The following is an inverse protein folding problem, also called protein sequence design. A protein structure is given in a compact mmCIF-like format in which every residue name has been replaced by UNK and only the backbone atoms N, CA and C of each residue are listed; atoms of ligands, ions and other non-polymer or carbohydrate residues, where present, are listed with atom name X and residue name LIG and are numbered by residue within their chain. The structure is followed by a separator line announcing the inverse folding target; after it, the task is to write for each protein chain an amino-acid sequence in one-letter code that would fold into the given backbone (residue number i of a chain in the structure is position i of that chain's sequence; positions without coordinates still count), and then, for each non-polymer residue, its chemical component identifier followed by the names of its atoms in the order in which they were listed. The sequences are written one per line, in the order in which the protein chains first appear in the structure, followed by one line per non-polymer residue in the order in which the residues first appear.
data_IF_224291317999
#
_entry.id   IF_224291317999
#
_cell.length_a   1.000
_cell.length_b   1.000
_cell.length_c   1.000
_cell.angle_alpha   90.00
_cell.angle_beta   90.00
_cell.angle_gamma   90.00
#
_symmetry.space_group_name_H-M   'P 1'
#
loop_
_entity.id
_entity.type
_entity.pdbx_description
1 polymer ?
#
# COMPACT_ATOMS: atom_id res chain seq x y z
N UNK A 1 -10.09 -13.35 -7.89
CA UNK A 1 -8.69 -11.85 -8.27
C UNK A 1 -7.07 -12.10 -8.48
N UNK A 2 -6.14 -11.90 -7.56
CA UNK A 2 -4.98 -12.10 -7.25
C UNK A 2 -4.31 -13.43 -7.92
N UNK A 3 -4.83 -14.46 -7.88
CA UNK A 3 -4.38 -15.98 -8.06
C UNK A 3 -4.55 -16.24 -9.43
N UNK A 4 -5.71 -15.63 -10.22
CA UNK A 4 -6.04 -15.43 -11.54
C UNK A 4 -4.81 -14.89 -12.22
N UNK A 5 -4.73 -13.27 -11.84
CA UNK A 5 -3.81 -12.80 -12.73
C UNK A 5 -2.20 -13.24 -12.74
N UNK A 6 -2.02 -13.80 -11.46
CA UNK A 6 -0.62 -14.64 -11.59
C UNK A 6 -0.60 -15.46 -12.02
N UNK A 7 -2.10 -15.99 -12.64
CA UNK A 7 -2.14 -16.86 -13.39
C UNK A 7 -1.73 -16.70 -15.00
N UNK A 8 -1.96 -15.67 -15.19
CA UNK A 8 -2.49 -14.75 -16.52
C UNK A 8 -3.52 -14.30 -17.32
N UNK A 9 -4.53 -14.58 -15.90
CA UNK A 9 -5.76 -13.59 -16.80
C UNK A 9 -5.49 -11.85 -16.76
N UNK A 10 -5.69 -11.52 -18.13
CA UNK A 10 -5.16 -10.14 -18.03
C UNK A 10 -6.42 -8.90 -17.89
N UNK A 11 -7.35 -9.58 -17.76
CA UNK A 11 -8.85 -8.62 -17.28
C UNK A 11 -9.08 -9.23 -15.89
N UNK A 12 -9.76 -8.21 -15.19
CA UNK A 12 -10.58 -8.35 -13.73
C UNK A 12 -11.37 -7.48 -13.74
N UNK A 13 -12.84 -8.57 -13.91
CA UNK A 13 -14.16 -7.57 -13.49
C UNK A 13 -14.16 -7.54 -11.88
N UNK A 14 -14.26 -6.42 -11.67
CA UNK A 14 -14.43 -6.12 -9.85
C UNK A 14 -15.99 -6.66 -9.23
N UNK A 15 -15.75 -7.04 -8.21
CA UNK A 15 -17.20 -7.12 -7.20
C UNK A 15 -17.20 -6.39 -6.30
N UNK A 16 -18.07 -5.89 -5.88
CA UNK A 16 -18.55 -4.82 -5.20
C UNK A 16 -18.71 -5.45 -3.72
N UNK A 17 -18.80 -4.89 -2.57
CA UNK A 17 -19.26 -5.15 -1.22
C UNK A 17 -21.05 -5.88 -0.98
N UNK A 18 -21.39 -4.80 -1.93
CA UNK A 18 -23.36 -5.07 -2.44
C UNK A 18 -23.71 -6.47 -3.09
N UNK A 19 -22.50 -6.89 -3.78
CA UNK A 19 -22.89 -8.15 -4.44
C UNK A 19 -23.90 -9.35 -4.11
N UNK A 20 -24.70 -10.01 -4.72
CA UNK A 20 -25.78 -10.31 -4.06
C UNK A 20 -26.41 -9.46 -2.70
N UNK A 21 -26.65 -8.74 -2.69
CA UNK A 21 -27.43 -7.95 -1.86
C UNK A 21 -28.07 -6.99 -2.21
N UNK A 22 -27.38 -6.02 -2.58
CA UNK A 22 -27.99 -4.60 -3.16
C UNK A 22 -27.52 -4.17 -4.43
N UNK A 23 -28.09 -2.87 -5.01
CA UNK A 23 -27.41 -2.31 -5.90
C UNK A 23 -26.06 -1.70 -4.94
N UNK A 24 -25.26 -1.09 -5.89
CA UNK A 24 -23.67 -0.86 -5.17
C UNK A 24 -23.65 0.88 -4.96
N UNK A 25 -23.49 1.03 -3.62
CA UNK A 25 -23.10 2.52 -3.47
C UNK A 25 -22.06 2.82 -3.66
N UNK A 26 -21.59 4.45 -4.16
CA UNK A 26 -20.24 4.95 -4.16
C UNK A 26 -19.16 4.87 -3.68
N UNK A 27 -19.68 4.20 -2.19
CA UNK A 27 -18.29 3.26 -1.58
C UNK A 27 -17.99 2.31 -1.74
N UNK A 28 -19.40 1.43 -1.98
CA UNK A 28 -19.26 -0.46 -2.64
C UNK A 28 -18.05 -0.19 -3.68
N UNK A 29 -18.55 0.70 -4.74
CA UNK A 29 -17.63 0.96 -6.05
C UNK A 29 -16.22 1.25 -5.67
N UNK A 30 -15.68 1.82 -4.85
CA UNK A 30 -14.67 2.60 -3.90
C UNK A 30 -13.72 1.32 -3.53
N UNK A 31 -14.65 0.98 -2.80
CA UNK A 31 -13.65 -0.41 -2.62
C UNK A 31 -13.30 -1.82 -3.08
N UNK A 32 -14.53 -1.95 -3.82
CA UNK A 32 -14.66 -3.00 -4.86
C UNK A 32 -13.38 -2.71 -5.95
N UNK A 33 -13.35 -1.63 -6.03
CA UNK A 33 -12.54 -1.28 -7.26
C UNK A 33 -11.14 -1.45 -6.35
N UNK A 34 -10.91 -0.63 -5.18
CA UNK A 34 -9.65 -0.70 -4.99
C UNK A 34 -9.32 -2.58 -4.37
N UNK A 35 -10.17 -2.73 -4.61
CA UNK A 35 -9.51 -4.59 -3.93
C UNK A 35 -9.30 -5.20 -5.17
N UNK A 36 -10.25 -4.94 -6.53
CA UNK A 36 -9.78 -5.37 -7.65
C UNK A 36 -8.05 -4.99 -8.12
N UNK A 37 -7.62 -3.91 -7.67
CA UNK A 37 -6.36 -3.06 -8.03
C UNK A 37 -5.37 -3.69 -7.57
N UNK A 38 -5.41 -3.64 -6.36
CA UNK A 38 -4.72 -4.18 -5.26
C UNK A 38 -4.41 -6.45 -6.21
N UNK A 39 -5.47 -6.80 -5.93
CA UNK A 39 -5.52 -7.86 -6.52
C UNK A 39 -4.58 -8.19 -7.89
N UNK A 40 -5.13 -7.00 -9.04
CA UNK A 40 -3.83 -7.39 -9.99
C UNK A 40 -2.64 -7.08 -10.12
N UNK A 41 -2.35 -5.79 -8.81
CA UNK A 41 -0.93 -5.40 -8.49
C UNK A 41 -0.04 -6.74 -7.97
N UNK A 42 -0.77 -7.51 -7.26
CA UNK A 42 -0.17 -8.65 -6.35
C UNK A 42 0.24 -9.80 -8.06
N UNK A 43 -0.71 -9.89 -8.72
CA UNK A 43 -0.69 -10.61 -10.36
C UNK A 43 0.56 -10.28 -11.06
N UNK A 44 0.77 -8.68 -11.26
CA UNK A 44 1.65 -8.35 -11.78
C UNK A 44 3.10 -8.35 -11.31
N UNK A 45 3.20 -8.21 -9.70
CA UNK A 45 4.48 -8.75 -9.01
C UNK A 45 4.96 -10.14 -8.78
N UNK A 46 4.08 -11.02 -8.94
CA UNK A 46 3.58 -12.61 -8.90
C UNK A 46 4.54 -12.94 -10.82
N UNK A 47 3.76 -12.25 -11.60
CA UNK A 47 4.80 -12.02 -13.01
C UNK A 47 5.82 -11.36 -13.46
N UNK A 48 6.08 -10.45 -12.09
CA UNK A 48 8.19 -10.31 -12.16
C UNK A 48 7.86 -9.08 -13.26
N UNK A 49 6.63 -8.25 -13.55
CA UNK A 49 6.53 -6.96 -14.16
C UNK A 49 7.07 -6.00 -13.53
N UNK A 50 8.62 -5.24 -14.18
CA UNK A 50 9.55 -4.09 -14.03
C UNK A 50 9.17 -3.17 -13.32
N UNK A 51 7.84 -2.69 -14.01
CA UNK A 51 6.84 -1.59 -12.96
C UNK A 51 6.44 -1.56 -11.69
N UNK A 52 5.88 -2.78 -11.43
CA UNK A 52 5.62 -3.10 -10.26
C UNK A 52 6.36 -3.58 -9.11
N UNK A 53 7.67 -4.32 -9.67
CA UNK A 53 8.60 -4.72 -8.60
C UNK A 53 9.46 -2.94 -8.28
N UNK A 54 9.56 -2.28 -9.19
CA UNK A 54 10.30 -1.03 -9.15
C UNK A 54 9.23 -0.17 -7.89
N UNK A 55 7.75 -0.37 -7.92
CA UNK A 55 7.09 0.42 -7.22
C UNK A 55 7.09 -0.06 -5.89
N UNK A 56 7.29 -1.41 -5.69
CA UNK A 56 7.78 -1.68 -4.43
C UNK A 56 9.19 -1.62 -3.98
N UNK A 57 9.85 -1.28 -4.62
CA UNK A 57 11.23 -1.10 -3.99
C UNK A 57 11.12 0.19 -3.92
N UNK A 58 10.66 1.11 -4.25
CA UNK A 58 10.69 2.62 -3.61
C UNK A 58 9.44 2.71 -2.16
N UNK A 59 8.55 1.96 -2.37
CA UNK A 59 7.63 1.56 -0.98
C UNK A 59 8.73 1.64 0.18
N UNK A 60 9.54 0.15 -0.34
CA UNK A 60 10.81 -0.45 1.03
C UNK A 60 11.80 0.60 1.16
N UNK A 61 11.99 1.34 0.34
CA UNK A 61 13.24 2.82 0.48
C UNK A 61 12.64 3.56 1.15
N UNK A 62 11.27 4.05 0.52
CA UNK A 62 10.79 5.18 1.57
C UNK A 62 10.49 4.96 3.07
N UNK A 63 9.56 3.82 3.12
CA UNK A 63 9.31 3.17 4.44
C UNK A 63 10.39 3.13 5.36
N UNK A 64 11.99 2.76 5.09
CA UNK A 64 13.00 2.66 5.90
C UNK A 64 13.76 3.97 5.80
N UNK A 65 13.59 5.11 5.04
CA UNK A 65 13.94 6.51 5.55
C UNK A 65 12.86 7.33 6.22
N UNK A 66 11.69 6.48 6.94
CA UNK A 66 10.76 7.15 7.41
C UNK A 66 10.10 8.73 6.33
N UNK A 67 10.28 8.89 5.02
CA UNK A 67 9.80 9.65 3.84
C UNK A 67 8.42 9.61 3.46
N UNK A 68 7.37 9.83 4.34
CA UNK A 68 6.55 9.94 4.26
C UNK A 68 5.12 10.30 2.68
N UNK A 69 6.39 11.42 2.02
CA UNK A 69 5.88 11.99 1.12
C UNK A 69 6.00 10.68 -0.44
N UNK A 70 7.41 10.38 -0.05
CA UNK A 70 7.86 9.59 -0.81
C UNK A 70 7.28 7.95 -0.87
N UNK A 71 6.50 7.62 0.18
CA UNK A 71 5.61 6.35 0.71
C UNK A 71 4.37 6.62 -0.07
N UNK A 72 3.85 8.08 -0.01
CA UNK A 72 2.24 8.44 -0.90
C UNK A 72 2.59 8.27 -1.79
N UNK A 73 3.49 8.70 -2.57
CA UNK A 73 3.68 8.42 -3.85
C UNK A 73 3.72 7.03 -4.36
N UNK A 74 4.37 6.34 -4.34
CA UNK A 74 4.83 5.15 -4.30
C UNK A 74 3.79 4.06 -4.09
N UNK A 75 2.57 4.78 -3.22
CA UNK A 75 1.12 3.91 -2.84
C UNK A 75 0.08 3.71 -4.03
N UNK A 76 -0.45 2.37 -4.14
CA UNK A 76 -1.66 2.26 -5.17
C UNK A 76 -2.91 3.26 -4.90
N UNK A 77 -2.64 4.35 -3.75
CA UNK A 77 -3.90 4.78 -3.16
C UNK A 77 -3.27 5.84 -2.31
N UNK A 78 -2.22 6.34 -2.46
CA UNK A 78 -0.90 7.70 -2.13
C UNK A 78 -2.41 8.91 -1.02
N UNK A 79 -3.33 9.28 -1.58
CA UNK A 79 -4.02 9.86 -0.66
C UNK A 79 -4.69 9.67 0.31
N UNK A 80 -5.57 8.30 0.25
CA UNK A 80 -5.67 7.68 1.02
C UNK A 80 -5.21 7.11 2.62
N UNK A 81 -3.75 6.90 1.92
CA UNK A 81 -2.58 6.17 2.75
C UNK A 81 -2.39 8.20 3.51
N UNK A 82 -2.40 8.64 3.12
CA UNK A 82 -1.79 10.65 3.98
C UNK A 82 -2.87 10.66 4.31
N UNK A 83 -4.18 10.62 4.64
CA UNK A 83 -5.28 10.66 5.32
C UNK A 83 -5.21 9.80 7.03
N UNK A 84 -4.81 8.57 6.70
CA UNK A 84 -4.99 7.54 7.54
C UNK A 84 -3.37 7.60 8.72
N UNK A 85 -2.77 8.26 8.24
CA UNK A 85 -1.20 8.63 8.59
C UNK A 85 -1.62 10.16 9.42
N UNK A 86 -2.33 11.08 8.70
CA UNK A 86 -2.09 12.43 9.38
C UNK A 86 -3.99 12.12 10.78
N UNK A 87 -4.40 11.01 10.33
CA UNK A 87 -5.88 11.31 11.36
C UNK A 87 -5.14 11.35 13.15
N UNK A 88 -4.01 10.84 13.18
CA UNK A 88 -3.70 10.84 14.60
C UNK A 88 -2.33 12.33 14.88
N UNK A 89 -2.61 13.05 13.62
CA UNK A 89 -1.73 14.02 13.96
C UNK A 89 -0.56 14.01 13.23
N UNK A 90 0.60 14.87 13.36
CA UNK A 90 2.09 15.26 13.21
C UNK A 90 2.90 14.10 14.09
N UNK A 91 3.20 13.01 13.65
CA UNK A 91 4.17 12.51 14.55
C UNK A 91 5.69 12.06 13.78
N UNK A 92 6.65 11.94 14.08
CA UNK A 92 7.86 11.76 13.57
C UNK A 92 7.79 10.49 13.02
N UNK A 93 7.27 8.91 13.54
CA UNK A 93 7.07 7.50 13.26
C UNK A 93 5.92 8.08 12.48
N UNK A 94 4.96 6.54 13.08
CA UNK A 94 3.84 6.06 12.88
C UNK A 94 3.36 6.52 14.37
N UNK A 95 2.06 6.58 14.45
CA UNK A 95 0.83 6.71 15.89
C UNK A 95 1.14 5.37 16.61
N UNK A 96 1.34 3.98 15.77
CA UNK A 96 1.50 3.17 16.20
C UNK A 96 2.61 2.59 17.46
N UNK A 97 3.77 3.01 17.02
CA UNK A 97 4.73 2.30 17.74
C UNK A 97 4.99 4.01 18.27
N UNK A 98 4.99 4.63 17.29
CA UNK A 98 5.69 6.16 18.47
C UNK A 98 7.62 6.23 18.40
N UNK A 99 7.65 6.52 19.63
CA UNK A 99 9.43 6.65 19.78
C UNK A 99 9.49 5.17 20.18
N UNK A 100 9.38 3.98 19.75
CA UNK A 100 9.12 2.78 20.21
C UNK A 100 9.63 2.20 18.75
N UNK A 101 9.73 2.75 17.64
CA UNK A 101 9.69 2.42 16.23
C UNK A 101 10.82 1.65 16.10
N UNK A 102 10.44 0.61 15.59
CA UNK A 102 11.53 -0.54 14.66
C UNK A 102 12.88 0.13 14.26
N UNK A 103 12.29 0.33 12.76
CA UNK A 103 13.34 1.15 12.39
C UNK A 103 14.03 2.67 12.88
N UNK A 104 13.37 3.27 13.49
CA UNK A 104 14.12 4.80 13.97
C UNK A 104 15.40 4.25 14.83
N UNK A 105 14.85 2.91 16.01
CA UNK A 105 15.84 2.51 16.62
C UNK A 105 16.78 2.02 16.07
N UNK A 106 16.59 0.95 14.96
CA UNK A 106 17.67 0.48 14.14
C UNK A 106 18.84 1.37 13.88
N UNK A 107 18.43 2.44 13.40
CA UNK A 107 18.50 3.85 12.40
C UNK A 107 20.03 4.20 13.41
N UNK A 108 18.91 4.52 14.79
CA UNK A 108 20.18 5.23 15.54
C UNK A 108 21.24 4.22 16.00
N UNK A 109 20.41 2.92 16.23
CA UNK A 109 22.02 1.94 16.31
C UNK A 109 22.88 1.81 15.66
N UNK A 110 22.80 2.00 14.38
CA UNK A 110 23.43 1.82 13.04
C UNK A 110 24.38 2.68 13.07
N UNK A 111 23.79 4.35 13.22
CA UNK A 111 24.51 5.15 13.63
C UNK A 111 25.59 5.82 14.81
N UNK A 112 25.22 4.60 15.63
CA UNK A 112 26.31 4.85 17.33
C UNK A 112 26.99 3.90 16.69
N UNK A 113 27.50 3.40 15.42
CA UNK A 113 28.56 2.95 15.10
C UNK A 113 29.05 2.98 14.08
N UNK A 114 30.17 4.28 14.01
CA UNK A 114 31.93 4.12 13.61
C UNK A 114 32.02 5.62 14.13
#
# INVERSE_FOLDING_TARGET
GAAAASAGADFLCMVSPAEHLALPNTADIIEGTRTAKIAAHIGDLARRREDALAREAEMGEARHALDWERQYAAALFGSHAKEVHDRDGECETCSMCGDLCAIKIVEQALEKKI
#
